data_IF_971479288045
#
_entry.id   IF_971479288045
#
_cell.length_a   1.000
_cell.length_b   1.000
_cell.length_c   1.000
_cell.angle_alpha   90.00
_cell.angle_beta   90.00
_cell.angle_gamma   90.00
#
_symmetry.space_group_name_H-M   'P 1'
#
loop_
_entity.id
_entity.type
_entity.pdbx_description
1 polymer ?
#
# COMPACT_ATOMS: atom_id res chain seq x y z
N UNK A 1 -15.11 33.14 6.70
CA UNK A 1 -15.14 32.38 5.83
C UNK A 1 -16.15 31.29 5.61
N UNK A 2 -16.70 31.71 3.80
CA UNK A 2 -18.17 31.34 3.89
C UNK A 2 -18.10 29.44 4.31
N UNK A 3 -18.78 28.94 4.60
CA UNK A 3 -19.63 28.13 4.72
C UNK A 3 -19.21 27.00 3.56
N UNK A 4 -19.75 27.81 2.46
CA UNK A 4 -19.81 26.62 1.50
C UNK A 4 -18.32 26.30 0.48
N UNK A 5 -16.87 26.75 1.01
CA UNK A 5 -15.56 26.00 0.89
C UNK A 5 -15.23 24.28 1.10
N UNK A 6 -15.88 24.40 2.37
CA UNK A 6 -16.07 23.12 3.05
C UNK A 6 -16.43 21.66 2.56
N UNK A 7 -17.79 22.27 1.55
CA UNK A 7 -18.59 20.93 1.06
C UNK A 7 -18.18 20.70 -0.11
N UNK A 8 -17.33 20.83 -1.01
CA UNK A 8 -16.79 20.16 -2.10
C UNK A 8 -15.31 20.45 -1.90
N UNK A 9 -14.22 19.07 -1.64
CA UNK A 9 -12.99 19.27 -1.73
C UNK A 9 -12.41 19.17 -2.60
N UNK A 10 -11.34 20.15 -2.71
CA UNK A 10 -10.07 20.29 -4.34
C UNK A 10 -10.22 19.34 -4.75
N UNK A 11 -9.95 19.29 -6.39
CA UNK A 11 -9.50 17.67 -6.92
C UNK A 11 -8.02 17.42 -6.07
N UNK A 12 -7.14 17.72 -6.37
CA UNK A 12 -5.60 17.53 -5.31
C UNK A 12 -6.32 16.71 -4.00
N UNK A 13 -7.08 17.40 -3.38
CA UNK A 13 -7.29 16.64 -1.67
C UNK A 13 -8.18 15.52 -1.99
N UNK A 14 -9.08 15.24 -3.23
CA UNK A 14 -9.87 14.15 -3.52
C UNK A 14 -8.26 13.06 -4.42
N UNK A 15 -7.98 13.20 -4.85
CA UNK A 15 -6.76 12.02 -5.41
C UNK A 15 -5.86 11.40 -4.67
N UNK A 16 -5.40 12.76 -2.97
CA UNK A 16 -5.25 12.01 -1.74
C UNK A 16 -5.73 11.10 -1.18
N UNK A 17 -7.48 11.49 -0.93
CA UNK A 17 -7.93 10.16 -0.38
C UNK A 17 -8.33 9.27 -0.88
N UNK A 18 -8.28 9.74 -2.13
CA UNK A 18 -8.37 7.97 -3.24
C UNK A 18 -6.87 7.02 -3.20
N UNK A 19 -5.73 8.31 -2.69
CA UNK A 19 -4.46 7.42 -2.83
C UNK A 19 -4.02 6.46 -1.18
N UNK A 20 -4.94 7.28 -0.25
CA UNK A 20 -4.99 6.56 1.20
C UNK A 20 -6.05 5.52 1.16
N UNK A 21 -6.86 5.48 0.17
CA UNK A 21 -8.07 4.70 0.52
C UNK A 21 -8.05 3.42 0.09
N UNK A 22 -6.99 3.56 -1.02
CA UNK A 22 -6.22 2.33 -2.26
C UNK A 22 -5.09 1.83 -1.14
N UNK A 23 -4.49 2.82 -0.96
CA UNK A 23 -3.46 1.64 0.84
C UNK A 23 -3.63 1.18 1.56
N UNK A 24 -4.91 1.75 1.77
CA UNK A 24 -5.54 0.94 2.84
C UNK A 24 -6.35 -0.37 2.42
N UNK A 25 -7.33 -0.62 1.22
CA UNK A 25 -7.97 -1.50 0.79
C UNK A 25 -6.37 -2.55 0.04
N UNK A 26 -5.91 -2.36 -0.20
CA UNK A 26 -4.45 -2.95 -1.14
C UNK A 26 -3.67 -3.91 0.49
N UNK A 27 -3.72 -3.11 1.27
CA UNK A 27 -3.37 -3.52 2.70
C UNK A 27 -4.42 -4.67 2.65
N UNK A 28 -5.35 -4.43 3.33
CA UNK A 28 -6.06 -5.47 3.77
C UNK A 28 -6.73 -6.72 2.68
N UNK A 29 -6.68 -6.12 1.19
CA UNK A 29 -6.80 -7.76 0.32
C UNK A 29 -5.86 -8.83 0.51
N UNK A 30 -4.21 -7.52 0.72
CA UNK A 30 -3.25 -8.57 0.54
C UNK A 30 -2.97 -9.43 2.18
N UNK A 31 -3.23 -9.15 3.05
CA UNK A 31 -3.41 -9.40 4.24
C UNK A 31 -4.39 -11.09 3.95
N UNK A 32 -5.38 -10.56 3.63
CA UNK A 32 -6.56 -11.78 3.46
C UNK A 32 -6.42 -12.56 2.79
N UNK A 33 -5.77 -11.96 1.22
CA UNK A 33 -4.76 -13.42 0.50
C UNK A 33 -3.60 -14.13 1.07
N UNK A 34 -2.70 -13.37 1.86
CA UNK A 34 -1.81 -14.23 2.77
C UNK A 34 -2.50 -15.06 3.59
N UNK A 35 -3.65 -14.77 4.58
CA UNK A 35 -4.41 -15.93 5.59
C UNK A 35 -4.79 -16.66 4.82
N UNK A 36 -5.30 -16.51 3.42
CA UNK A 36 -6.65 -17.49 2.43
C UNK A 36 -5.16 -18.50 1.83
N UNK A 37 -4.02 -18.27 1.69
CA UNK A 37 -3.03 -19.15 1.35
C UNK A 37 -2.30 -19.59 2.68
N UNK A 38 -2.30 -19.24 3.67
CA UNK A 38 -1.93 -20.10 4.89
C UNK A 38 -3.05 -20.94 5.09
N UNK A 39 -4.06 -20.38 5.11
CA UNK A 39 -5.52 -21.84 5.62
C UNK A 39 -5.46 -22.74 4.73
N UNK A 40 -5.33 -22.54 3.28
CA UNK A 40 -4.86 -23.51 2.42
C UNK A 40 -3.97 -24.27 2.20
N UNK A 41 -2.69 -24.03 3.15
CA UNK A 41 -1.62 -24.40 3.01
C UNK A 41 -2.05 -25.79 4.65
N UNK A 42 -2.25 -24.88 5.84
CA UNK A 42 -2.46 -26.11 6.85
C UNK A 42 -3.42 -26.83 5.74
N UNK A 43 -4.93 -26.55 4.99
CA UNK A 43 -5.88 -27.53 5.03
C UNK A 43 -4.97 -28.99 4.61
N UNK A 44 -4.17 -28.39 3.43
CA UNK A 44 -3.47 -29.86 2.94
C UNK A 44 -2.48 -29.81 3.46
N UNK A 45 -1.88 -29.52 4.25
CA UNK A 45 -0.14 -30.05 5.94
C UNK A 45 -1.46 -31.56 5.78
N UNK A 46 -2.52 -30.86 6.88
CA UNK A 46 -3.25 -32.36 7.72
C UNK A 46 -4.10 -33.10 6.44
N UNK A 47 -3.98 -33.14 5.37
CA UNK A 47 -4.61 -34.10 4.74
C UNK A 47 -3.50 -35.12 4.25
N UNK A 48 -3.94 -36.52 4.67
CA UNK A 48 -2.61 -37.19 4.44
C UNK A 48 -2.35 -37.80 3.36
N UNK A 49 -3.10 -37.70 2.24
CA UNK A 49 -2.62 -37.37 0.62
C UNK A 49 -1.54 -36.52 0.18
N UNK A 50 -1.56 -35.29 1.34
CA UNK A 50 -0.99 -34.40 0.34
C UNK A 50 0.83 -33.84 0.81
N UNK A 51 1.10 -34.42 2.05
CA UNK A 51 2.12 -33.79 2.65
C UNK A 51 3.34 -34.20 2.54
N UNK A 52 3.86 -34.25 0.79
CA UNK A 52 4.93 -34.61 0.15
C UNK A 52 4.50 -33.98 -1.28
N UNK A 53 3.22 -32.73 -1.75
CA UNK A 53 3.07 -32.22 -2.81
C UNK A 53 4.05 -30.98 -3.27
N UNK A 54 4.49 -31.03 -4.21
CA UNK A 54 5.18 -29.68 -4.75
C UNK A 54 4.34 -28.50 -4.52
N UNK A 55 2.65 -28.80 -4.66
CA UNK A 55 1.90 -27.71 -4.41
C UNK A 55 1.48 -27.01 -2.81
N UNK A 56 2.08 -27.55 -1.66
CA UNK A 56 2.34 -27.39 -0.69
C UNK A 56 3.29 -26.23 -0.53
N UNK A 57 4.60 -26.60 -0.81
CA UNK A 57 5.59 -25.95 -0.79
C UNK A 57 5.28 -24.30 -1.40
N UNK A 58 4.21 -24.32 -2.83
CA UNK A 58 4.59 -23.46 -3.66
C UNK A 58 3.06 -22.43 -2.66
N UNK A 59 2.37 -22.98 -2.29
CA UNK A 59 1.16 -22.02 -1.79
C UNK A 59 1.57 -21.95 -0.25
N UNK A 60 2.67 -22.09 0.52
CA UNK A 60 3.45 -21.94 1.90
C UNK A 60 4.44 -20.53 1.49
N UNK A 61 5.20 -20.58 0.35
CA UNK A 61 5.84 -19.60 -0.48
C UNK A 61 5.17 -18.39 -0.89
N UNK A 62 3.88 -18.70 -1.50
CA UNK A 62 2.66 -17.58 -1.74
C UNK A 62 2.54 -16.62 -0.35
N UNK A 63 1.78 -17.48 0.58
CA UNK A 63 1.79 -17.01 1.73
C UNK A 63 2.61 -16.10 2.58
N UNK A 64 4.06 -16.69 2.21
CA UNK A 64 5.28 -16.03 2.46
C UNK A 64 5.96 -14.71 2.14
N UNK A 65 5.61 -14.76 0.33
CA UNK A 65 5.99 -13.93 -0.66
C UNK A 65 5.10 -12.71 0.11
N UNK A 66 3.21 -13.40 -0.52
CA UNK A 66 2.35 -12.06 -0.08
C UNK A 66 2.41 -11.66 1.26
N UNK A 67 3.44 -11.93 2.33
CA UNK A 67 3.31 -11.21 4.01
C UNK A 67 4.62 -10.24 3.34
N UNK A 68 5.75 -10.85 3.06
CA UNK A 68 7.32 -10.13 2.84
C UNK A 68 6.36 -8.74 1.49
N UNK A 69 5.69 -9.03 0.77
CA UNK A 69 5.48 -7.89 -0.51
C UNK A 69 5.00 -6.87 0.56
N UNK A 70 4.20 -7.21 1.97
CA UNK A 70 3.95 -5.82 2.66
C UNK A 70 4.85 -4.64 2.93
N UNK A 71 5.72 -4.77 3.36
CA UNK A 71 7.02 -4.61 3.95
C UNK A 71 7.33 -3.26 2.50
N UNK A 72 6.99 -3.61 1.55
CA UNK A 72 7.34 -3.00 0.25
C UNK A 72 6.15 -2.01 0.00
N UNK A 73 5.19 -2.65 -0.05
CA UNK A 73 3.59 -1.97 0.14
C UNK A 73 3.90 -0.92 0.97
N UNK A 74 4.06 -0.99 2.55
CA UNK A 74 4.09 0.02 2.96
C UNK A 74 5.09 0.96 3.21
N UNK A 75 6.20 0.72 2.51
CA UNK A 75 7.37 1.85 2.07
C UNK A 75 6.76 3.11 0.79
N UNK A 76 6.12 2.09 0.17
CA UNK A 76 5.56 2.59 -0.92
C UNK A 76 4.50 4.01 -0.89
N UNK A 77 3.32 3.19 -0.14
CA UNK A 77 2.55 4.31 -0.10
C UNK A 77 2.47 5.00 1.33
N UNK A 78 3.93 4.96 2.00
CA UNK A 78 4.58 5.54 3.37
C UNK A 78 4.55 7.68 3.59
N UNK A 79 4.42 8.01 2.71
CA UNK A 79 4.15 9.21 1.73
C UNK A 79 3.13 9.46 0.90
N UNK A 80 2.27 10.43 0.89
CA UNK A 80 1.09 10.49 -0.60
C UNK A 80 2.35 11.34 -1.61
N UNK A 81 1.84 11.11 -2.80
CA UNK A 81 2.35 11.73 -3.77
C UNK A 81 2.28 12.82 -3.43
N UNK A 82 1.58 13.63 -3.34
CA UNK A 82 1.01 15.19 -3.21
C UNK A 82 2.04 16.03 -2.00
N UNK A 83 2.44 14.77 -1.22
CA UNK A 83 3.82 14.91 -0.18
C UNK A 83 4.90 14.99 -1.04
N UNK A 84 5.11 13.88 -1.63
CA UNK A 84 6.72 13.99 -2.21
C UNK A 84 6.42 15.01 -3.35
N UNK A 85 6.17 15.66 -3.96
CA UNK A 85 5.90 17.16 -5.25
C UNK A 85 6.59 17.90 -4.06
N UNK A 86 6.02 18.13 -3.08
CA UNK A 86 6.79 19.49 -2.24
C UNK A 86 8.20 19.12 -2.17
N UNK A 87 9.18 18.14 -2.18
CA UNK A 87 10.26 17.38 -2.24
C UNK A 87 10.98 17.58 -3.53
N UNK A 88 9.93 17.58 -4.49
CA UNK A 88 10.95 17.94 -5.94
C UNK A 88 10.75 19.54 -6.43
N UNK A 89 9.55 20.20 -6.39
CA UNK A 89 8.75 21.41 -6.69
C UNK A 89 8.96 22.39 -5.77
N UNK A 90 9.45 22.16 -4.12
CA UNK A 90 8.76 23.14 -2.61
C UNK A 90 7.86 23.91 -3.09
N UNK A 91 7.76 25.30 -3.16
CA UNK A 91 6.70 25.99 -2.58
C UNK A 91 6.03 25.91 -3.67
N UNK A 92 6.09 25.77 -5.62
CA UNK A 92 5.67 25.75 -6.44
C UNK A 92 4.97 23.86 -6.26
N UNK A 93 4.54 23.36 -5.49
CA UNK A 93 4.00 21.92 -5.47
C UNK A 93 2.85 22.11 -5.70
N UNK A 94 1.56 21.49 -6.17
CA UNK A 94 -0.30 21.38 -6.30
C UNK A 94 -0.30 20.67 -4.82
N UNK A 95 0.25 20.99 -3.75
CA UNK A 95 0.45 20.99 -2.12
C UNK A 95 -0.08 22.94 -1.69
N UNK A 96 1.02 23.23 -2.55
CA UNK A 96 0.76 24.77 -1.92
C UNK A 96 -0.42 25.42 -2.68
N UNK A 97 -1.27 25.15 -4.01
CA UNK A 97 -2.52 25.47 -3.97
C UNK A 97 -3.89 25.30 -3.21
N UNK A 98 -3.58 24.25 -2.46
CA UNK A 98 -4.59 23.77 -1.29
C UNK A 98 -4.82 25.26 -0.26
N UNK A 99 -6.03 25.25 0.09
CA UNK A 99 -6.63 26.16 1.12
C UNK A 99 -5.77 25.69 2.15
N UNK A 100 -5.42 26.64 3.75
CA UNK A 100 -4.83 26.51 5.00
C UNK A 100 -5.50 24.94 5.42
N UNK A 101 -7.18 25.00 5.68
CA UNK A 101 -7.50 23.54 6.05
C UNK A 101 -7.19 22.84 5.56
N UNK A 102 -7.28 22.31 4.01
CA UNK A 102 -7.12 21.33 3.27
C UNK A 102 -5.42 20.90 3.74
N UNK A 103 -4.54 21.53 3.35
CA UNK A 103 -2.88 21.60 3.97
C UNK A 103 -2.92 21.12 4.88
N UNK A 104 -3.68 21.69 6.15
CA UNK A 104 -3.63 21.23 7.44
C UNK A 104 -3.80 19.78 7.60
N UNK A 105 -5.31 19.38 7.37
CA UNK A 105 -5.61 17.71 7.02
C UNK A 105 -5.09 16.95 5.96
N UNK A 106 -4.27 17.38 4.94
CA UNK A 106 -3.18 16.33 4.35
C UNK A 106 -1.81 16.21 5.19
N UNK A 107 -1.22 16.83 6.12
CA UNK A 107 -0.22 17.46 7.27
C UNK A 107 -0.57 16.28 8.26
N UNK A 108 -1.87 16.51 9.00
CA UNK A 108 -2.23 15.79 10.12
C UNK A 108 -2.47 14.37 9.99
N UNK A 109 -3.13 14.16 8.82
CA UNK A 109 -3.27 12.77 8.18
C UNK A 109 -2.21 11.54 8.39
N UNK A 110 -0.95 12.32 7.26
CA UNK A 110 0.22 11.88 7.05
C UNK A 110 1.01 11.42 8.32
N UNK A 111 1.28 12.93 9.21
CA UNK A 111 2.00 12.27 10.40
C UNK A 111 1.35 11.78 11.29
N UNK A 112 -0.04 11.41 11.55
CA UNK A 112 -0.79 10.11 12.48
C UNK A 112 -0.44 8.93 12.11
N UNK A 113 -0.24 9.05 10.66
CA UNK A 113 0.08 7.44 9.82
C UNK A 113 1.34 7.53 9.73
N UNK A 114 2.28 8.11 10.38
CA UNK A 114 3.84 7.75 10.34
C UNK A 114 4.41 8.07 11.70
N UNK A 115 3.15 7.87 13.07
CA UNK A 115 3.28 8.35 14.49
C UNK A 115 3.81 9.36 14.64
N UNK A 116 4.01 10.23 14.05
CA UNK A 116 5.23 11.51 14.64
C UNK A 116 4.17 12.93 15.69
N UNK A 117 4.51 12.75 16.50
CA UNK A 117 3.59 13.25 17.61
C UNK A 117 4.91 13.83 18.42
N UNK A 118 4.97 15.11 19.37
CA UNK A 118 3.55 15.86 18.76
C UNK A 118 3.38 16.74 17.93
N UNK A 119 1.95 16.55 17.31
CA UNK A 119 1.92 17.49 15.77
C UNK A 119 1.85 19.06 16.10
N UNK A 120 2.64 19.83 15.11
CA UNK A 120 3.01 20.90 14.86
C UNK A 120 1.79 21.83 15.15
N UNK A 121 1.98 23.15 15.47
CA UNK A 121 0.41 23.83 16.00
C UNK A 121 0.43 24.82 14.73
N UNK A 122 1.32 24.88 13.88
CA UNK A 122 1.19 25.69 12.62
C UNK A 122 1.10 24.80 11.47
N UNK A 123 0.85 23.83 11.31
CA UNK A 123 0.74 22.83 10.02
C UNK A 123 -0.11 23.55 9.02
N UNK A 124 -1.06 24.29 9.01
CA UNK A 124 -1.85 24.89 7.95
C UNK A 124 -0.80 26.10 7.61
N UNK A 125 0.56 26.70 8.04
CA UNK A 125 1.40 27.97 7.08
C UNK A 125 2.94 27.10 7.25
N UNK A 126 3.26 26.14 7.48
CA UNK A 126 4.40 25.03 7.43
C UNK A 126 4.47 25.35 5.97
N UNK A 127 6.47 25.76 5.70
CA UNK A 127 6.78 26.73 4.77
C UNK A 127 7.02 25.00 4.02
N UNK A 128 7.64 24.77 2.74
CA UNK A 128 8.43 23.46 2.23
C UNK A 128 9.41 22.81 2.57
N UNK A 129 10.47 24.02 3.58
CA UNK A 129 11.87 24.05 3.69
C UNK A 129 11.53 22.89 4.81
N UNK A 130 10.32 23.21 6.02
CA UNK A 130 9.81 22.37 7.14
C UNK A 130 9.15 21.46 6.80
N UNK A 131 8.45 21.06 6.20
CA UNK A 131 7.88 19.95 5.37
C UNK A 131 8.69 19.21 4.86
N UNK A 132 10.20 18.90 3.93
CA UNK A 132 10.99 18.47 3.76
C UNK A 132 11.85 18.07 5.12
N UNK A 133 11.78 18.72 5.57
CA UNK A 133 12.97 18.27 7.11
C UNK A 133 12.05 17.41 7.34
N UNK A 134 10.84 17.75 7.87
CA UNK A 134 10.15 17.11 9.03
C UNK A 134 9.93 15.72 8.34
N UNK A 135 9.70 15.47 7.02
CA UNK A 135 9.31 14.09 6.41
C UNK A 135 10.67 13.14 5.85
N UNK A 136 11.66 14.01 6.23
CA UNK A 136 13.25 13.71 5.36
C UNK A 136 12.71 13.47 3.32
N UNK A 137 12.70 14.25 2.86
CA UNK A 137 12.23 14.47 1.56
C UNK A 137 13.40 14.06 0.78
N UNK A 138 14.38 14.44 0.84
CA UNK A 138 15.28 14.59 0.31
C UNK A 138 16.09 13.15 0.38
N UNK A 139 15.98 12.40 1.82
CA UNK A 139 17.33 11.45 1.56
C UNK A 139 16.03 9.80 1.08
N UNK A 140 14.96 10.55 0.59
CA UNK A 140 14.16 8.99 0.30
C UNK A 140 14.68 8.58 -1.28
N UNK A 141 14.86 7.20 -1.07
CA UNK A 141 14.77 6.20 -2.36
C UNK A 141 13.69 6.63 -3.11
N UNK A 142 13.26 6.80 -4.52
CA UNK A 142 12.19 6.79 -5.18
C UNK A 142 10.99 5.31 -4.84
N UNK A 143 11.10 5.39 -4.10
CA UNK A 143 10.06 3.99 -3.28
C UNK A 143 8.43 4.23 -4.94
N UNK A 144 8.43 5.27 -4.97
CA UNK A 144 6.76 5.57 -6.46
C UNK A 144 7.54 4.41 -7.20
N UNK A 145 8.68 4.47 -8.13
CA UNK A 145 9.32 3.75 -9.10
C UNK A 145 9.37 2.47 -8.96
N UNK A 146 9.95 2.26 -7.51
CA UNK A 146 10.36 0.67 -7.27
C UNK A 146 9.28 0.01 -6.72
N UNK A 147 8.00 0.65 -6.11
CA UNK A 147 6.93 0.10 -5.97
C UNK A 147 6.30 -0.14 -6.89
N UNK A 148 6.08 0.78 -7.84
CA UNK A 148 5.45 0.00 -9.09
C UNK A 148 5.77 -1.27 -9.81
N UNK A 149 7.23 -1.23 -10.16
CA UNK A 149 8.04 -2.38 -10.67
C UNK A 149 7.28 -3.72 -10.18
N UNK A 150 7.67 -3.37 -8.42
CA UNK A 150 7.49 -4.68 -8.04
C UNK A 150 5.70 -4.49 -7.95
N UNK A 151 5.12 -4.15 -7.52
CA UNK A 151 3.70 -4.21 -7.57
C UNK A 151 3.40 -5.38 -8.86
N UNK A 152 3.69 -4.43 -10.26
CA UNK A 152 3.56 -5.56 -11.68
C UNK A 152 3.65 -6.97 -11.52
N UNK A 153 5.21 -7.17 -11.03
CA UNK A 153 5.84 -8.32 -10.49
C UNK A 153 4.92 -8.93 -9.87
N UNK A 154 4.50 -8.56 -8.66
CA UNK A 154 3.47 -9.56 -7.29
C UNK A 154 2.56 -9.70 -8.36
N UNK A 155 1.92 -8.98 -8.68
CA UNK A 155 1.02 -9.19 -9.21
C UNK A 155 0.33 -10.51 -10.37
N UNK A 156 1.53 -10.37 -11.06
CA UNK A 156 1.90 -11.30 -12.22
C UNK A 156 2.42 -12.62 -11.57
N UNK A 157 3.24 -12.50 -10.28
CA UNK A 157 3.68 -13.56 -9.64
C UNK A 157 2.31 -14.34 -9.01
N UNK A 158 1.96 -13.95 -8.70
CA UNK A 158 0.56 -13.95 -7.51
C UNK A 158 -0.79 -14.67 -8.72
N UNK A 159 -0.61 -14.18 -9.97
CA UNK A 159 -2.12 -14.16 -10.66
C UNK A 159 -1.51 -15.81 -11.73
N UNK A 160 -0.37 -15.75 -11.97
CA UNK A 160 0.09 -17.06 -12.54
C UNK A 160 0.10 -18.12 -11.72
N UNK A 161 0.15 -18.10 -9.73
CA UNK A 161 0.54 -19.03 -9.03
C UNK A 161 -0.63 -19.15 -8.95
N UNK A 162 -1.95 -18.39 -8.64
CA UNK A 162 -3.34 -19.00 -8.51
C UNK A 162 -4.17 -19.34 -9.55
N UNK A 163 -3.52 -19.24 -11.19
CA UNK A 163 -3.95 -19.96 -12.21
C UNK A 163 -3.69 -21.36 -12.15
N UNK A 164 -2.20 -21.39 -12.11
CA UNK A 164 -1.89 -23.03 -11.52
C UNK A 164 -2.65 -23.90 -10.55
N UNK A 165 -2.59 -22.93 -9.56
CA UNK A 165 -3.50 -23.54 -8.83
C UNK A 165 -5.08 -23.78 -8.79
N UNK A 166 -5.42 -23.18 -9.57
CA UNK A 166 -6.90 -23.35 -9.98
C UNK A 166 -7.07 -24.40 -11.33
N UNK A 167 -6.09 -24.79 -12.10
CA UNK A 167 -6.19 -25.23 -13.09
C UNK A 167 -5.94 -27.21 -12.57
N UNK A 168 -5.09 -27.21 -11.65
CA UNK A 168 -4.42 -28.45 -10.96
C UNK A 168 -5.66 -28.62 -9.97
N UNK A 169 -6.71 -27.65 -9.28
CA UNK A 169 -7.75 -28.16 -8.53
C UNK A 169 -8.96 -28.33 -9.43
N UNK A 170 -8.50 -27.64 -10.76
CA UNK A 170 -10.08 -28.29 -11.71
C UNK A 170 -9.73 -29.70 -12.36
N UNK A 171 -8.60 -29.73 -12.66
CA UNK A 171 -8.32 -31.04 -13.31
C UNK A 171 -8.34 -32.32 -12.34
N UNK A 172 -7.78 -32.16 -11.09
CA UNK A 172 -7.13 -33.36 -10.13
C UNK A 172 -8.34 -33.16 -8.29
N UNK A 173 -8.96 -31.75 -8.43
CA UNK A 173 -9.60 -31.44 -7.29
C UNK A 173 -8.69 -31.46 -6.17
N UNK A 174 -6.85 -31.39 -6.32
CA UNK A 174 -5.96 -31.65 -5.62
C UNK A 174 -5.06 -32.96 -5.33
N UNK A 175 -6.31 -33.89 -5.54
CA UNK A 175 -6.23 -35.54 -5.53
C UNK A 175 -4.43 -36.25 -6.47
N UNK A 176 -4.31 -36.89 -5.41
CA UNK A 176 -3.09 -37.54 -6.42
C UNK A 176 -4.05 -39.09 -6.78
N UNK A 177 -5.25 -39.20 -7.40
CA UNK A 177 -5.38 -40.03 -8.34
C UNK A 177 -5.22 -40.33 -9.71
N UNK A 178 -4.02 -40.42 -10.10
CA UNK A 178 -3.27 -41.27 -11.13
C UNK A 178 -2.94 -42.74 -10.76
#
# INVERSE_FOLDING_TARGET
>A
MSSMEIQNPPEEYQLFLKEVNFSLKFTQFRKSLSLCFLALYLYLLFSSKYTASPLIVLINYLAIYTSFSGLIAYKFFEIPKLLLDVGKTGDASSFFHLSSVWRQKVLENTLKRKNIFPLPENLSEMKSEEIISLLALKDRLNWIRIGWIYLGKYVLTVGIACSYLFYIYWKTGFSRDG
#
